data_IF_053065602211
#
_entry.id   IF_053065602211
#
_cell.length_a   1.000
_cell.length_b   1.000
_cell.length_c   1.000
_cell.angle_alpha   90.00
_cell.angle_beta   90.00
_cell.angle_gamma   90.00
#
_symmetry.space_group_name_H-M   'P 1'
#
loop_
_entity.id
_entity.type
_entity.pdbx_description
1 polymer ?
#
# COMPACT_ATOMS: atom_id res chain seq x y z
N UNK A 1 10.46 -15.71 3.76
CA UNK A 1 9.73 -14.97 2.38
C UNK A 1 11.03 -13.84 1.99
N UNK A 2 11.64 -13.68 0.85
CA UNK A 2 12.43 -12.87 0.00
C UNK A 2 12.03 -11.09 -0.32
N UNK A 3 12.04 -10.15 0.32
CA UNK A 3 11.07 -8.74 0.78
C UNK A 3 11.57 -8.53 -1.03
N UNK A 4 12.32 -8.89 -1.95
CA UNK A 4 12.33 -9.08 -2.82
C UNK A 4 11.38 -9.31 -4.04
N UNK A 5 10.84 -10.53 -3.74
CA UNK A 5 9.96 -11.58 -4.63
C UNK A 5 8.56 -10.51 -3.78
N UNK A 6 8.50 -10.78 -2.57
CA UNK A 6 7.22 -9.97 -2.19
C UNK A 6 6.99 -8.41 -2.89
N UNK A 7 7.91 -7.84 -3.39
CA UNK A 7 7.82 -6.27 -3.99
C UNK A 7 7.57 -6.79 -5.35
N UNK A 8 8.34 -7.77 -5.96
CA UNK A 8 8.02 -8.34 -7.37
C UNK A 8 6.54 -8.93 -7.71
N UNK A 9 5.85 -9.53 -6.32
CA UNK A 9 5.03 -9.81 -6.66
C UNK A 9 3.93 -8.83 -5.99
N UNK A 10 3.90 -7.69 -5.50
CA UNK A 10 3.19 -6.46 -5.15
C UNK A 10 3.02 -6.07 -6.48
N UNK A 11 4.13 -5.44 -7.40
CA UNK A 11 4.19 -4.86 -8.69
C UNK A 11 3.89 -5.34 -9.82
N UNK A 12 4.03 -6.75 -9.63
CA UNK A 12 3.11 -7.74 -10.89
C UNK A 12 1.46 -7.72 -10.61
N UNK A 13 0.92 -7.96 -9.42
CA UNK A 13 -0.60 -8.23 -9.34
C UNK A 13 -1.31 -7.05 -9.00
N UNK A 14 -0.90 -5.72 -8.76
CA UNK A 14 -1.32 -4.55 -9.27
C UNK A 14 -1.10 -4.25 -11.01
N UNK A 15 -0.89 -4.21 -11.75
CA UNK A 15 -0.17 -4.96 -13.29
C UNK A 15 -1.31 -5.81 -13.72
N UNK A 16 -1.86 -6.84 -13.43
CA UNK A 16 -2.24 -7.72 -13.71
C UNK A 16 -3.72 -7.37 -14.19
N UNK A 17 -4.35 -6.77 -13.39
CA UNK A 17 -5.49 -6.23 -13.00
C UNK A 17 -5.83 -4.79 -14.38
N UNK A 18 -6.44 -4.98 -15.61
CA UNK A 18 -6.92 -3.89 -16.16
C UNK A 18 -7.38 -2.52 -15.67
N UNK A 19 -7.32 -1.71 -15.82
CA UNK A 19 -7.29 -0.23 -15.26
C UNK A 19 -8.98 -0.10 -14.69
N UNK A 20 -9.68 -0.56 -15.75
CA UNK A 20 -11.52 -0.59 -15.02
C UNK A 20 -11.81 -1.40 -14.29
N UNK A 21 -10.92 -2.67 -14.22
CA UNK A 21 -11.41 -3.48 -12.96
C UNK A 21 -10.36 -3.53 -11.60
N UNK A 22 -9.46 -2.21 -11.33
CA UNK A 22 -8.95 -2.25 -10.18
C UNK A 22 -10.19 -1.98 -9.25
N UNK A 23 -9.74 -2.19 -7.90
CA UNK A 23 -10.74 -1.98 -6.76
C UNK A 23 -10.75 -0.69 -6.57
N UNK A 24 -10.32 0.10 -7.15
CA UNK A 24 -10.00 1.91 -6.88
C UNK A 24 -10.76 2.39 -7.60
N UNK A 25 -11.02 1.64 -9.36
CA UNK A 25 -12.22 2.26 -10.26
C UNK A 25 -13.67 1.23 -10.06
N UNK A 26 -14.07 0.06 -9.75
CA UNK A 26 -15.07 -0.36 -8.85
C UNK A 26 -15.46 0.56 -8.00
N UNK A 27 -14.75 0.43 -6.97
CA UNK A 27 -15.32 0.79 -5.53
C UNK A 27 -14.68 1.48 -5.12
N UNK A 28 -14.46 2.84 -5.39
CA UNK A 28 -14.06 3.64 -4.65
C UNK A 28 -14.26 4.45 -2.84
N UNK A 29 -14.90 3.73 -2.43
CA UNK A 29 -14.85 3.97 -1.03
C UNK A 29 -14.15 2.75 -0.04
N UNK A 30 -14.18 1.41 -0.80
CA UNK A 30 -13.67 0.44 -0.29
C UNK A 30 -12.10 0.36 -0.74
N UNK A 31 -12.01 1.08 -1.58
CA UNK A 31 -10.43 1.23 -2.10
C UNK A 31 -9.77 2.50 -1.11
N UNK A 32 -10.59 3.71 -0.43
CA UNK A 32 -9.95 4.58 0.36
C UNK A 32 -9.89 3.75 1.78
N UNK A 33 -10.87 3.25 2.27
CA UNK A 33 -10.57 2.13 3.30
C UNK A 33 -9.62 0.78 3.79
N UNK A 34 -9.55 0.15 2.29
CA UNK A 34 -8.06 -0.59 2.38
C UNK A 34 -6.78 0.57 2.42
N UNK A 35 -6.55 1.69 1.87
CA UNK A 35 -5.76 2.18 1.88
C UNK A 35 -5.34 2.75 3.07
N UNK A 36 -6.35 3.10 4.24
CA UNK A 36 -6.47 3.84 5.33
C UNK A 36 -6.11 2.78 6.27
N UNK A 37 -6.41 1.61 5.89
CA UNK A 37 -5.94 0.20 6.92
C UNK A 37 -4.58 0.04 6.62
N UNK A 38 -4.15 0.52 5.56
CA UNK A 38 -3.14 -0.25 5.21
C UNK A 38 -1.45 0.80 5.53
N UNK A 39 -2.08 2.19 5.70
CA UNK A 39 -1.68 3.40 6.11
C UNK A 39 -1.44 3.38 7.65
N UNK A 40 -2.25 2.81 7.95
CA UNK A 40 -2.52 2.98 9.61
C UNK A 40 -1.76 1.64 10.38
N UNK A 41 -1.62 0.45 9.73
CA UNK A 41 -0.93 -0.45 9.73
C UNK A 41 0.90 -0.29 9.56
N UNK A 42 1.23 0.60 8.50
CA UNK A 42 2.65 0.90 8.47
C UNK A 42 2.87 2.15 8.95
N UNK A 43 1.73 3.02 9.85
CA UNK A 43 2.16 4.26 10.20
C UNK A 43 3.08 3.75 12.02
N UNK A 44 1.94 2.36 12.24
CA UNK A 44 2.23 2.39 13.77
C UNK A 44 3.46 1.59 14.02
N UNK A 45 4.70 0.95 12.58
CA UNK A 45 6.11 0.64 12.66
C UNK A 45 6.91 1.57 12.35
N UNK A 46 6.41 2.49 11.90
CA UNK A 46 7.78 3.42 11.91
C UNK A 46 8.18 4.28 13.34
N UNK A 47 9.25 3.33 13.80
CA UNK A 47 9.79 4.20 14.85
C UNK A 47 10.40 5.49 14.39
N UNK A 48 10.18 6.18 15.39
CA UNK A 48 10.04 8.02 15.19
C UNK A 48 11.63 8.60 14.92
N UNK A 49 11.83 8.32 13.38
CA UNK A 49 12.49 8.82 13.05
C UNK A 49 12.97 10.39 13.35
N UNK A 50 13.16 11.03 14.21
CA UNK A 50 13.91 12.27 15.08
C UNK A 50 13.88 13.28 14.00
N UNK A 51 12.94 14.63 14.44
CA UNK A 51 12.67 15.72 14.16
C UNK A 51 13.75 16.69 15.48
N UNK A 52 15.27 16.28 15.10
CA UNK A 52 16.53 16.97 16.14
C UNK A 52 16.60 18.06 14.88
N UNK A 53 17.67 19.17 15.36
CA UNK A 53 17.89 20.31 14.44
C UNK A 53 16.79 20.70 13.51
N UNK A 54 16.31 21.60 13.65
CA UNK A 54 16.97 23.19 13.08
C UNK A 54 16.10 24.58 13.95
#
# INVERSE_FOLDING_TARGET
MDANKQREIARKGGRSVPNEKRSFSQNHQLASEAGRKGGQSSHVNRPNASGEEA
#
